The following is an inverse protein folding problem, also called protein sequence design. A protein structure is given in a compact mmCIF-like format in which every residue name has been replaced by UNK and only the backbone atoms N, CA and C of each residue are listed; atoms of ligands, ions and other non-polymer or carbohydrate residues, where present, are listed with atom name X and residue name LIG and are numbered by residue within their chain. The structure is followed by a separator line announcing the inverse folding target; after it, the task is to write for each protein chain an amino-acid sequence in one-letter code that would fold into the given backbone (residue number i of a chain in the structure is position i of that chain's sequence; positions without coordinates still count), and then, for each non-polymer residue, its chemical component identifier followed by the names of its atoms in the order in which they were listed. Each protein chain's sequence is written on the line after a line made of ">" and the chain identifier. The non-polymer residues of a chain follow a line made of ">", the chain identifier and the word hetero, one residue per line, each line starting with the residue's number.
data_IF_397265570305
#
_entry.id   IF_397265570305
#
_cell.length_a   1.000
_cell.length_b   1.000
_cell.length_c   1.000
_cell.angle_alpha   90.00
_cell.angle_beta   90.00
_cell.angle_gamma   90.00
#
_symmetry.space_group_name_H-M   'P 1'
#
loop_
_entity.id
_entity.type
_entity.pdbx_description
1 polymer ?
#
# COMPACT_ATOMS: atom_id res chain seq x y z
N UNK A 1 7.82 1.46 -11.40
CA UNK A 1 6.67 0.41 -11.58
C UNK A 1 5.62 1.08 -11.99
N UNK A 2 5.32 2.48 -12.00
CA UNK A 2 3.91 3.37 -12.59
C UNK A 2 3.96 2.16 -14.12
N UNK A 3 5.24 2.62 -14.66
CA UNK A 3 5.16 1.61 -16.52
C UNK A 3 4.26 0.51 -16.47
N UNK A 4 4.61 0.01 -15.21
CA UNK A 4 4.15 -1.61 -14.75
C UNK A 4 2.72 -1.81 -14.93
N UNK A 5 2.65 -1.24 -13.64
CA UNK A 5 0.63 -0.97 -13.38
C UNK A 5 0.65 0.00 -15.06
N UNK A 6 0.50 0.56 -15.49
CA UNK A 6 -0.02 1.02 -17.04
C UNK A 6 -0.18 -0.19 -18.18
N UNK A 7 0.97 -0.81 -18.09
CA UNK A 7 0.99 -1.31 -19.58
C UNK A 7 0.72 -2.74 -19.41
N UNK A 8 0.97 -3.50 -18.01
CA UNK A 8 0.15 -5.05 -17.63
C UNK A 8 -0.98 -4.82 -17.66
N UNK A 9 -1.85 -4.55 -17.70
CA UNK A 9 -3.68 -4.15 -18.01
C UNK A 9 -3.55 -3.75 -19.50
N UNK A 10 -2.88 -3.29 -20.20
CA UNK A 10 -2.78 -2.99 -21.52
C UNK A 10 -2.82 -4.12 -21.99
N UNK A 11 -1.72 -4.63 -21.81
CA UNK A 11 -1.48 -5.52 -22.61
C UNK A 11 -2.32 -7.25 -22.24
N UNK A 12 -2.94 -7.34 -20.97
CA UNK A 12 -4.06 -8.22 -20.96
C UNK A 12 -5.24 -7.83 -21.73
N UNK A 13 -5.57 -6.64 -21.75
CA UNK A 13 -6.57 -6.28 -22.80
C UNK A 13 -6.29 -7.02 -24.07
N UNK A 14 -5.28 -6.80 -24.87
CA UNK A 14 -5.19 -7.26 -26.43
C UNK A 14 -5.45 -9.02 -26.32
N UNK A 15 -4.44 -9.53 -25.03
CA UNK A 15 -4.42 -11.22 -24.71
C UNK A 15 -6.15 -11.63 -24.77
N UNK A 16 -6.73 -10.67 -24.13
CA UNK A 16 -8.42 -10.51 -23.50
C UNK A 16 -9.08 -10.78 -24.98
N UNK A 17 -8.95 -9.67 -25.72
CA UNK A 17 -9.60 -9.44 -27.03
C UNK A 17 -9.08 -10.78 -27.79
N UNK A 18 -7.82 -11.46 -27.89
CA UNK A 18 -7.32 -12.52 -29.05
C UNK A 18 -8.33 -14.00 -28.37
N UNK A 19 -8.40 -13.74 -27.12
CA UNK A 19 -9.10 -15.00 -26.34
C UNK A 19 -10.70 -15.02 -26.85
N UNK A 20 -11.10 -13.90 -26.77
CA UNK A 20 -12.51 -13.35 -26.85
C UNK A 20 -12.52 -13.70 -28.94
N UNK A 21 -12.18 -13.87 -29.43
CA UNK A 21 -12.06 -13.74 -30.95
C UNK A 21 -12.13 -15.29 -31.02
N UNK A 22 -11.00 -16.02 -30.34
CA UNK A 22 -10.70 -16.90 -30.68
C UNK A 22 -12.17 -18.36 -29.74
N UNK A 23 -12.51 -17.48 -28.83
CA UNK A 23 -13.89 -17.97 -28.47
C UNK A 23 -15.39 -18.12 -29.42
N UNK A 24 -15.74 -16.65 -29.74
CA UNK A 24 -16.52 -16.27 -30.97
C UNK A 24 -16.34 -17.20 -32.28
N UNK A 25 -15.30 -17.52 -32.57
CA UNK A 25 -15.14 -18.91 -33.84
C UNK A 25 -15.37 -19.88 -33.35
N UNK A 26 -14.83 -20.42 -32.08
CA UNK A 26 -15.64 -21.96 -31.68
C UNK A 26 -16.73 -22.16 -31.18
N UNK A 27 -17.48 -21.08 -30.84
CA UNK A 27 -19.18 -21.02 -30.42
C UNK A 27 -19.77 -20.32 -30.83
N UNK A 28 -20.70 -20.35 -31.82
CA UNK A 28 -21.72 -19.20 -32.42
C UNK A 28 -22.65 -18.71 -31.69
N UNK A 29 -23.06 -19.47 -30.31
CA UNK A 29 -24.41 -18.52 -29.21
C UNK A 29 -23.85 -17.88 -28.41
N UNK A 30 -21.92 -18.14 -28.10
CA UNK A 30 -21.04 -16.67 -27.55
C UNK A 30 -21.93 -15.24 -28.30
N UNK A 31 -22.48 -14.87 -27.53
CA UNK A 31 -22.62 -13.21 -26.93
C UNK A 31 -22.21 -12.60 -25.93
N UNK A 32 -22.17 -10.73 -26.16
CA UNK A 32 -21.23 -10.51 -24.96
C UNK A 32 -22.49 -10.59 -23.54
N UNK A 33 -23.60 -10.77 -23.80
CA UNK A 33 -24.70 -10.95 -22.62
C UNK A 33 -24.55 -12.26 -22.09
N UNK A 34 -24.17 -13.12 -22.26
CA UNK A 34 -23.98 -14.79 -21.78
C UNK A 34 -22.37 -15.07 -22.01
N UNK A 35 -21.56 -13.64 -22.21
CA UNK A 35 -20.05 -14.18 -21.77
C UNK A 35 -19.62 -14.69 -20.66
N UNK A 36 -20.14 -13.66 -19.33
CA UNK A 36 -20.24 -14.98 -17.82
C UNK A 36 -20.14 -15.81 -17.64
N UNK A 37 -21.42 -16.71 -18.24
CA UNK A 37 -22.43 -17.82 -18.19
C UNK A 37 -21.92 -18.89 -18.80
N UNK A 38 -21.23 -18.67 -19.98
CA UNK A 38 -20.30 -19.51 -20.88
C UNK A 38 -19.24 -19.55 -21.10
N UNK A 39 -18.60 -18.66 -20.65
CA UNK A 39 -16.79 -19.15 -20.71
C UNK A 39 -16.44 -19.30 -19.30
N UNK A 40 -16.14 -20.92 -19.16
CA UNK A 40 -15.54 -20.62 -17.43
C UNK A 40 -14.27 -20.42 -17.93
N UNK A 41 -13.47 -20.20 -19.08
CA UNK A 41 -12.33 -19.32 -18.88
C UNK A 41 -11.68 -18.15 -18.24
N UNK A 42 -13.17 -16.98 -18.75
CA UNK A 42 -13.25 -16.21 -18.79
C UNK A 42 -13.64 -15.76 -17.17
N UNK A 43 -14.77 -16.63 -16.67
CA UNK A 43 -15.00 -16.80 -15.20
C UNK A 43 -13.71 -16.80 -14.36
N UNK A 44 -13.25 -17.91 -14.32
CA UNK A 44 -11.97 -18.79 -13.77
C UNK A 44 -10.89 -17.77 -13.47
N UNK A 45 -10.16 -16.92 -14.64
CA UNK A 45 -9.61 -15.77 -14.39
C UNK A 45 -9.60 -14.82 -13.64
N UNK A 46 -10.83 -14.51 -13.97
CA UNK A 46 -11.58 -13.11 -13.14
C UNK A 46 -11.92 -13.52 -11.88
N UNK A 47 -12.43 -14.41 -11.25
CA UNK A 47 -12.29 -14.92 -9.98
C UNK A 47 -10.86 -14.97 -9.48
N UNK A 48 -10.02 -15.78 -10.36
CA UNK A 48 -8.65 -15.48 -9.35
C UNK A 48 -8.10 -14.13 -9.22
N UNK A 49 -7.97 -13.19 -10.13
CA UNK A 49 -7.93 -11.83 -9.80
C UNK A 49 -8.40 -11.19 -9.11
N UNK A 50 -9.54 -11.13 -9.02
CA UNK A 50 -10.90 -10.58 -7.56
C UNK A 50 -10.41 -11.44 -6.40
N UNK A 51 -9.93 -12.87 -6.26
CA UNK A 51 -9.34 -13.27 -4.83
C UNK A 51 -8.57 -12.76 -4.56
N UNK A 52 -7.41 -12.48 -5.68
CA UNK A 52 -5.67 -11.79 -5.40
C UNK A 52 -5.76 -10.36 -5.17
N UNK A 53 -7.00 -9.57 -5.72
CA UNK A 53 -7.23 -8.09 -5.36
C UNK A 53 -7.52 -8.16 -3.73
N UNK A 54 -8.53 -9.23 -3.30
CA UNK A 54 -9.37 -9.09 -2.03
C UNK A 54 -8.34 -9.48 -0.71
N UNK A 55 -7.23 -10.55 -1.28
CA UNK A 55 -6.25 -10.94 -0.40
C UNK A 55 -5.49 -9.67 -0.30
N UNK A 56 -4.76 -9.07 -1.04
CA UNK A 56 -4.00 -7.75 -1.00
C UNK A 56 -4.72 -7.02 -0.05
N UNK A 57 -5.77 -6.06 -0.94
CA UNK A 57 -6.77 -5.82 0.13
C UNK A 57 -6.57 -5.88 1.94
N UNK A 58 -7.19 -7.11 2.09
CA UNK A 58 -7.28 -7.79 2.87
C UNK A 58 -5.83 -7.46 3.59
N UNK A 59 -4.85 -7.35 3.28
CA UNK A 59 -3.26 -7.11 4.05
C UNK A 59 -3.32 -5.77 4.51
N UNK A 60 -3.68 -4.90 3.84
CA UNK A 60 -4.07 -2.99 4.33
C UNK A 60 -4.95 -3.27 5.05
N UNK A 61 -6.05 -3.96 5.24
CA UNK A 61 -6.99 -4.18 6.41
C UNK A 61 -6.35 -4.90 7.82
N UNK A 62 -5.50 -5.70 7.72
CA UNK A 62 -5.20 -6.39 8.65
C UNK A 62 -3.68 -7.17 8.70
N UNK A 63 -3.13 -6.04 9.53
CA UNK A 63 -1.26 -6.34 9.73
C UNK A 63 -1.11 -7.88 10.23
N UNK A 64 -1.90 -8.58 10.87
CA UNK A 64 -2.08 -10.29 11.25
C UNK A 64 -2.35 -10.92 9.60
N UNK A 65 -3.27 -10.48 9.10
CA UNK A 65 -3.27 -11.01 7.72
C UNK A 65 -1.90 -11.03 7.03
N UNK A 66 -1.66 -9.62 6.91
CA UNK A 66 -0.49 -9.04 5.98
C UNK A 66 1.00 -9.80 6.50
N UNK A 67 1.14 -10.24 8.07
CA UNK A 67 2.36 -10.82 8.40
C UNK A 67 2.82 -12.45 7.93
N UNK A 68 1.48 -12.77 7.22
CA UNK A 68 1.23 -14.37 6.87
C UNK A 68 2.16 -14.47 5.70
N UNK A 69 2.52 -13.37 4.79
CA UNK A 69 2.52 -13.30 3.19
C UNK A 69 4.79 -13.32 3.72
N UNK A 70 5.16 -13.46 2.42
CA UNK A 70 6.68 -12.95 2.40
C UNK A 70 7.02 -11.36 2.68
N UNK A 71 8.03 -10.69 3.34
CA UNK A 71 7.90 -9.77 3.07
C UNK A 71 7.88 -8.71 1.89
N UNK A 72 8.14 -9.08 0.74
CA UNK A 72 7.69 -9.31 -0.56
C UNK A 72 6.79 -8.52 -1.03
N UNK A 73 5.74 -9.63 -0.78
CA UNK A 73 4.51 -9.48 -1.00
C UNK A 73 3.60 -8.37 -0.06
N UNK A 74 4.75 -8.42 1.07
CA UNK A 74 4.04 -7.20 2.17
C UNK A 74 4.35 -5.47 1.41
N UNK A 75 5.55 -5.53 0.58
CA UNK A 75 5.56 -4.02 0.65
C UNK A 75 5.20 -4.07 -0.45
N UNK A 76 4.64 -4.78 -1.84
CA UNK A 76 3.72 -4.42 -2.66
C UNK A 76 2.38 -4.68 -2.49
N UNK A 77 1.64 -4.86 -1.59
CA UNK A 77 0.44 -5.53 -0.92
C UNK A 77 -0.65 -4.02 -1.88
N UNK A 78 -0.33 -2.84 -1.80
CA UNK A 78 -1.05 -2.29 -2.25
C UNK A 78 -0.97 -1.99 -3.45
N UNK A 79 0.22 -2.28 -4.18
CA UNK A 79 0.45 -2.18 -5.88
C UNK A 79 -0.57 -3.79 -6.92
N UNK A 80 -0.55 -4.30 -6.04
CA UNK A 80 -0.71 -6.54 -5.92
C UNK A 80 -3.13 -5.91 -6.17
N UNK A 81 -3.13 -5.08 -5.41
CA UNK A 81 -4.44 -5.24 -5.35
C UNK A 81 -4.81 -4.26 -6.01
N UNK A 82 -4.24 -3.29 -6.61
CA UNK A 82 -4.64 -2.46 -8.17
C UNK A 82 -4.61 -2.99 -8.88
N UNK A 83 -3.46 -3.69 -9.66
CA UNK A 83 -2.51 -4.36 -10.30
C UNK A 83 -4.21 -5.31 -11.23
N UNK A 84 -4.35 -6.42 -9.87
CA UNK A 84 -5.22 -7.38 -9.71
C UNK A 84 -6.65 -7.02 -10.03
N UNK A 85 -7.38 -5.56 -9.96
CA UNK A 85 -8.33 -4.97 -10.05
C UNK A 85 -8.48 -4.12 -11.18
N UNK A 86 -7.27 -3.88 -11.75
CA UNK A 86 -7.15 -2.93 -13.36
C UNK A 86 -7.28 -4.12 -14.67
N UNK A 87 -6.14 -5.27 -14.12
CA UNK A 87 -6.22 -6.73 -14.86
C UNK A 87 -7.50 -7.52 -14.82
N UNK A 88 -8.55 -7.33 -13.64
CA UNK A 88 -9.84 -7.66 -14.04
C UNK A 88 -10.33 -7.39 -14.86
N UNK A 89 -10.53 -5.62 -14.53
CA UNK A 89 -11.56 -5.19 -15.67
C UNK A 89 -11.03 -4.89 -17.12
N UNK A 90 -9.84 -5.09 -17.39
CA UNK A 90 -8.78 -5.29 -18.71
C UNK A 90 -9.26 -6.89 -19.08
N UNK A 91 -9.56 -7.82 -19.00
CA UNK A 91 -9.89 -9.01 -19.15
C UNK A 91 -11.54 -9.36 -19.49
N UNK A 92 -12.51 -8.62 -18.44
CA UNK A 92 -13.55 -8.35 -18.93
C UNK A 92 -13.88 -7.83 -20.27
N UNK A 93 -13.75 -6.64 -20.46
CA UNK A 93 -13.77 -5.54 -21.42
C UNK A 93 -12.99 -6.31 -22.52
N UNK A 94 -11.57 -6.60 -22.70
CA UNK A 94 -11.15 -6.92 -23.99
C UNK A 94 -11.93 -7.97 -24.40
N UNK A 95 -12.28 -9.02 -23.85
CA UNK A 95 -13.06 -10.25 -23.53
C UNK A 95 -14.14 -9.65 -24.53
N UNK A 96 -15.26 -9.13 -23.75
CA UNK A 96 -16.22 -8.20 -24.16
C UNK A 96 -16.28 -7.86 -25.62
N UNK A 97 -15.46 -6.91 -25.43
CA UNK A 97 -15.37 -6.31 -26.94
C UNK A 97 -14.65 -6.73 -28.14
N UNK A 98 -14.13 -8.08 -27.99
CA UNK A 98 -14.03 -9.09 -29.04
C UNK A 98 -15.40 -9.87 -30.09
N UNK A 99 -16.05 -9.77 -28.45
CA UNK A 99 -17.33 -10.47 -28.92
C UNK A 99 -18.45 -9.50 -29.55
N UNK A 100 -18.03 -8.49 -28.84
CA UNK A 100 -19.21 -7.20 -29.35
C UNK A 100 -18.69 -6.99 -31.14
N UNK A 101 -17.19 -7.10 -31.42
CA UNK A 101 -16.79 -6.65 -32.55
C UNK A 101 -17.08 -8.02 -33.73
N UNK A 102 -17.51 -9.44 -33.16
CA UNK A 102 -17.05 -10.75 -33.42
C UNK A 102 -18.56 -11.06 -34.21
N UNK A 103 -19.36 -10.55 -33.19
CA UNK A 103 -21.04 -10.84 -33.17
C UNK A 103 -22.04 -9.22 -33.98
N UNK A 104 -21.38 -8.31 -34.62
CA UNK A 104 -21.85 -6.94 -34.70
C UNK A 104 -22.97 -6.19 -34.13
N UNK A 105 -22.35 -6.39 -33.00
CA UNK A 105 -23.37 -5.93 -31.88
C UNK A 105 -23.27 -4.00 -32.16
N UNK A 106 -24.58 -3.78 -31.95
CA UNK A 106 -25.33 -2.70 -32.27
C UNK A 106 -24.50 -1.45 -31.64
N UNK A 107 -24.02 -1.58 -30.40
CA UNK A 107 -23.21 -0.86 -29.39
C UNK A 107 -21.76 -0.89 -29.23
N UNK A 108 -20.89 -1.79 -30.55
CA UNK A 108 -19.58 -1.94 -30.60
C UNK A 108 -18.59 -0.71 -30.22
N UNK A 109 -18.95 0.45 -30.92
CA UNK A 109 -18.54 1.94 -30.77
C UNK A 109 -18.21 2.26 -29.55
N UNK A 110 -19.73 2.55 -28.74
CA UNK A 110 -20.00 3.16 -27.46
C UNK A 110 -19.31 1.89 -26.63
N UNK A 111 -18.87 0.73 -26.41
CA UNK A 111 -18.69 -0.05 -26.07
C UNK A 111 -16.83 0.10 -26.30
N UNK A 112 -16.49 -0.03 -27.31
CA UNK A 112 -15.05 0.59 -27.25
C UNK A 112 -14.57 2.03 -26.71
N UNK A 113 -15.34 3.18 -26.80
CA UNK A 113 -15.23 4.44 -26.29
C UNK A 113 -15.42 4.52 -24.68
N UNK A 114 -16.40 3.94 -23.91
CA UNK A 114 -16.87 3.38 -22.60
C UNK A 114 -15.78 2.68 -21.78
N UNK A 115 -15.20 1.64 -22.99
CA UNK A 115 -13.79 0.70 -22.32
C UNK A 115 -12.40 1.89 -22.36
N UNK A 116 -11.95 2.47 -23.70
CA UNK A 116 -11.02 3.59 -23.18
C UNK A 116 -11.60 4.60 -22.18
N UNK A 117 -12.20 4.84 -22.06
CA UNK A 117 -12.52 5.87 -20.82
C UNK A 117 -12.64 5.38 -19.91
N UNK A 118 -12.99 4.45 -18.93
CA UNK A 118 -12.45 3.38 -18.28
C UNK A 118 -11.45 3.61 -18.03
N UNK A 119 -10.76 2.89 -18.71
CA UNK A 119 -9.16 2.50 -18.71
C UNK A 119 -8.27 4.03 -18.45
N UNK A 120 -8.15 4.82 -19.10
CA UNK A 120 -8.07 5.93 -18.64
C UNK A 120 -8.16 6.62 -17.27
N UNK A 121 -9.19 6.25 -17.13
CA UNK A 121 -9.72 6.63 -15.98
C UNK A 121 -9.17 6.56 -14.77
N UNK A 122 -8.94 4.82 -14.90
CA UNK A 122 -8.17 4.35 -13.58
C UNK A 122 -6.81 4.41 -13.72
N UNK A 123 -6.61 4.16 -15.02
CA UNK A 123 -4.97 4.44 -14.97
C UNK A 123 -4.51 6.24 -14.40
N UNK A 124 -4.97 7.26 -14.65
CA UNK A 124 -5.23 8.30 -13.83
C UNK A 124 -5.03 8.73 -12.76
N UNK A 125 -6.29 7.58 -12.37
CA UNK A 125 -6.50 7.58 -10.62
C UNK A 125 -5.41 6.50 -9.97
N UNK A 126 -5.17 5.93 -10.56
CA UNK A 126 -3.92 4.63 -10.01
C UNK A 126 -2.82 5.82 -9.69
N UNK A 127 -2.31 6.78 -10.80
CA UNK A 127 -1.07 7.53 -10.70
C UNK A 127 -1.11 8.55 -9.46
N UNK A 128 -2.54 8.73 -9.43
CA UNK A 128 -2.93 10.35 -8.42
C UNK A 128 -2.83 9.67 -6.81
N UNK A 129 -3.35 8.78 -6.91
CA UNK A 129 -3.03 7.91 -5.62
C UNK A 129 -2.35 6.90 -5.37
N UNK A 130 -1.79 6.27 -6.01
CA UNK A 130 -0.79 5.15 -5.44
C UNK A 130 0.95 5.65 -6.18
N UNK A 131 1.58 6.95 -6.71
CA UNK A 131 2.16 7.25 -7.14
C UNK A 131 3.16 7.86 -5.63
N UNK A 132 4.48 7.21 -5.54
CA UNK A 132 5.44 7.82 -4.41
C UNK A 132 5.41 9.11 -4.37
N UNK A 133 5.02 9.44 -3.07
CA UNK A 133 5.23 11.27 -3.02
C UNK A 133 6.97 11.69 -2.92
N UNK A 134 7.82 10.69 -2.70
CA UNK A 134 9.10 10.94 -2.04
C UNK A 134 9.85 11.79 -3.18
N UNK A 135 9.55 11.64 -4.07
CA UNK A 135 10.33 12.25 -5.43
C UNK A 135 9.59 14.16 -5.09
N UNK A 136 8.43 14.13 -5.16
CA UNK A 136 7.79 15.49 -4.50
C UNK A 136 8.40 16.24 -3.31
N UNK A 137 8.83 15.51 -2.58
CA UNK A 137 9.20 15.96 -1.32
C UNK A 137 10.35 17.00 -1.24
N UNK A 138 10.06 18.24 -0.38
CA UNK A 138 11.36 19.12 -0.79
C UNK A 138 12.41 18.54 0.92
N UNK A 139 13.57 19.30 0.83
CA UNK A 139 14.48 18.95 1.53
C UNK A 139 13.96 18.65 3.31
N UNK A 140 14.75 17.46 3.52
CA UNK A 140 14.04 17.17 5.02
C UNK A 140 14.20 18.51 5.95
N UNK A 141 13.75 18.29 7.00
CA UNK A 141 13.48 18.60 8.08
C UNK A 141 14.01 18.64 9.70
N UNK A 142 15.13 18.82 10.11
CA UNK A 142 15.58 18.23 11.18
C UNK A 142 15.66 19.28 12.61
N UNK A 143 15.18 18.78 13.80
CA UNK A 143 15.09 20.02 15.04
C UNK A 143 16.49 20.26 15.30
N UNK A 144 16.97 21.00 16.27
CA UNK A 144 18.23 21.40 16.92
C UNK A 144 18.43 20.38 17.59
N UNK A 145 17.46 19.72 18.03
CA UNK A 145 17.97 18.54 19.06
C UNK A 145 18.22 17.24 18.26
N UNK A 146 18.19 17.12 16.73
CA UNK A 146 18.15 15.70 15.69
C UNK A 146 17.26 15.22 15.35
N UNK A 147 16.37 15.69 15.94
CA UNK A 147 14.63 14.71 15.34
C UNK A 147 14.16 15.51 14.29
N UNK A 148 13.95 14.04 13.29
CA UNK A 148 13.72 14.41 11.90
C UNK A 148 12.47 14.32 11.54
N UNK A 149 11.66 15.94 11.53
CA UNK A 149 10.31 16.16 10.95
C UNK A 149 9.49 15.57 10.10
N UNK A 150 7.97 15.62 9.82
CA UNK A 150 7.35 15.09 8.67
C UNK A 150 7.42 16.44 7.68
N UNK A 151 7.47 16.51 6.75
CA UNK A 151 7.39 17.53 5.52
C UNK A 151 6.16 17.44 5.42
N UNK A 152 5.58 16.68 4.80
CA UNK A 152 4.27 16.10 4.11
C UNK A 152 3.06 15.49 5.27
N UNK A 153 1.95 15.58 5.21
CA UNK A 153 1.00 14.97 5.97
C UNK A 153 0.55 13.09 5.65
N UNK A 154 1.56 12.76 5.25
CA UNK A 154 0.89 11.19 4.75
C UNK A 154 3.09 10.45 5.16
N UNK A 155 3.71 11.80 5.78
CA UNK A 155 5.54 10.56 6.06
C UNK A 155 5.41 10.61 7.17
N UNK A 156 4.45 10.52 7.98
CA UNK A 156 4.74 9.90 9.75
C UNK A 156 5.96 8.74 10.04
N UNK A 157 5.28 7.59 8.96
CA UNK A 157 6.22 6.55 8.85
C UNK A 157 7.42 6.46 8.67
N UNK A 158 7.20 7.44 7.47
CA UNK A 158 9.27 7.75 6.98
C UNK A 158 9.89 8.51 7.85
N UNK A 159 9.71 9.37 8.15
CA UNK A 159 10.25 10.46 9.35
C UNK A 159 10.43 9.70 10.52
N UNK A 160 9.50 8.84 11.23
CA UNK A 160 9.72 7.88 12.06
C UNK A 160 10.52 6.78 12.36
N UNK A 161 11.07 6.30 11.11
CA UNK A 161 12.28 5.66 9.99
C UNK A 161 13.58 6.29 10.09
N UNK A 162 13.29 7.44 9.79
CA UNK A 162 14.36 7.67 9.49
C UNK A 162 15.07 8.10 11.06
N UNK A 163 14.01 8.38 11.87
CA UNK A 163 14.87 8.80 13.30
C UNK A 163 15.33 7.57 14.22
N UNK A 164 14.47 6.66 13.50
CA UNK A 164 15.14 5.19 14.18
C UNK A 164 16.47 4.76 13.36
N UNK A 165 16.69 5.28 11.92
CA UNK A 165 18.02 4.52 11.38
C UNK A 165 19.20 6.19 11.97
N UNK A 166 18.67 6.83 12.31
CA UNK A 166 19.56 8.00 12.51
C UNK A 166 19.52 7.35 14.53
N UNK A 167 19.02 6.74 15.34
CA UNK A 167 19.47 5.97 16.41
C UNK A 167 20.61 4.98 16.24
N UNK A 168 20.55 4.74 15.15
CA UNK A 168 21.36 3.64 14.88
C UNK A 168 23.08 4.27 14.03
N UNK A 169 22.91 5.32 14.03
CA UNK A 169 23.93 6.07 13.16
C UNK A 169 24.00 5.79 11.67
N UNK A 170 22.93 5.56 11.15
CA UNK A 170 22.46 5.66 10.10
C UNK A 170 21.87 7.13 9.09
N UNK A 171 22.36 7.53 8.81
CA UNK A 171 21.70 8.90 8.18
C UNK A 171 21.10 8.39 7.14
N UNK A 172 19.36 9.26 7.36
CA UNK A 172 18.28 8.92 6.48
C UNK A 172 17.73 9.45 6.98
N UNK A 173 17.18 10.63 5.86
CA UNK A 173 16.91 11.53 5.92
C UNK A 173 14.86 11.23 5.60
N UNK A 174 13.98 12.08 5.64
CA UNK A 174 12.40 11.69 5.46
C UNK A 174 12.13 10.99 3.77
N UNK A 175 12.66 11.62 2.90
CA UNK A 175 12.97 11.87 1.52
C UNK A 175 13.26 10.02 1.04
N UNK A 176 14.34 9.84 2.01
CA UNK A 176 15.30 8.85 1.62
C UNK A 176 14.41 7.60 1.80
N UNK A 177 13.91 7.72 3.31
CA UNK A 177 13.36 7.11 3.87
C UNK A 177 11.82 6.67 2.94
N UNK A 178 11.12 7.66 2.53
CA UNK A 178 9.74 7.94 1.97
C UNK A 178 9.77 7.10 0.43
N UNK A 179 10.70 7.18 -0.15
CA UNK A 179 11.56 6.36 -1.72
C UNK A 179 11.33 4.88 -1.11
N UNK A 180 12.07 4.49 -0.15
CA UNK A 180 12.25 3.51 0.45
C UNK A 180 11.15 2.45 1.03
N UNK A 181 10.34 3.37 1.43
CA UNK A 181 8.42 3.06 1.60
C UNK A 181 7.71 3.14 0.71
N UNK A 182 8.16 3.38 -0.26
CA UNK A 182 7.39 3.62 -1.59
C UNK A 182 5.92 4.57 -0.64
N UNK A 183 6.38 5.32 0.01
CA UNK A 183 4.82 6.10 0.62
C UNK A 183 4.18 6.92 0.25
N UNK A 184 2.70 6.56 0.11
CA UNK A 184 2.01 7.75 -1.30
C UNK A 184 0.90 8.07 -0.41
N UNK A 185 0.26 8.95 -1.05
CA UNK A 185 -0.51 10.15 -0.53
C UNK A 185 -1.83 9.37 1.06
N UNK A 186 -1.74 8.48 0.87
CA UNK A 186 -2.16 7.61 1.64
C UNK A 186 -1.42 6.78 2.72
N UNK A 187 -0.57 7.45 3.12
CA UNK A 187 1.01 6.90 3.92
C UNK A 187 1.38 5.63 3.66
N UNK A 188 1.79 5.21 4.62
CA UNK A 188 2.78 3.63 4.70
C UNK A 188 2.25 2.60 5.51
N UNK A 189 2.07 1.40 4.94
CA UNK A 189 1.51 0.13 5.88
C UNK A 189 2.70 -0.45 6.72
N UNK A 190 2.22 -0.96 7.72
CA UNK A 190 3.60 -1.78 8.34
C UNK A 190 4.58 -2.87 7.38
N UNK A 191 3.48 -3.21 6.97
CA UNK A 191 4.41 -4.15 5.76
C UNK A 191 5.57 -3.79 4.90
N UNK A 192 5.48 -2.32 4.35
CA UNK A 192 6.50 -1.61 3.85
C UNK A 192 7.37 -1.03 4.69
N UNK A 193 7.09 -1.19 6.29
CA UNK A 193 8.07 -0.45 6.86
C UNK A 193 8.53 -2.04 7.17
N UNK A 194 7.96 -3.35 7.75
CA UNK A 194 8.59 -4.58 8.26
C UNK A 194 9.84 -4.66 7.02
N UNK A 195 9.60 -4.64 5.86
CA UNK A 195 10.38 -4.89 4.46
C UNK A 195 11.88 -4.03 4.37
N UNK A 196 11.43 -2.63 4.29
CA UNK A 196 12.42 -1.63 4.79
C UNK A 196 13.61 -1.71 5.77
N UNK A 197 13.19 -2.14 7.13
CA UNK A 197 13.47 -2.47 8.10
C UNK A 197 14.82 -3.33 7.83
N UNK A 198 14.16 -4.68 7.28
CA UNK A 198 15.20 -5.95 6.67
C UNK A 198 15.85 -5.52 5.59
N UNK A 199 15.61 -4.89 4.80
CA UNK A 199 16.48 -4.19 3.28
C UNK A 199 17.77 -3.32 4.56
N UNK A 200 17.43 -2.78 5.28
CA UNK A 200 18.34 -1.77 6.20
C UNK A 200 19.31 -2.13 7.34
N UNK A 201 18.96 -3.73 7.30
CA UNK A 201 19.67 -4.99 7.94
C UNK A 201 19.23 -4.88 9.59
N UNK A 202 18.28 -4.38 10.22
CA UNK A 202 17.51 -4.43 11.18
C UNK A 202 16.91 -5.46 11.66
N UNK A 203 16.67 -5.78 12.40
CA UNK A 203 15.65 -7.18 13.46
C UNK A 203 15.03 -6.29 13.86
N UNK A 204 13.47 -6.85 13.33
CA UNK A 204 12.73 -6.02 14.12
C UNK A 204 11.39 -7.12 14.78
N UNK A 205 10.78 -6.46 15.63
CA UNK A 205 9.87 -7.51 16.15
C UNK A 205 8.00 -6.57 16.07
N UNK A 206 7.11 -7.14 15.61
CA UNK A 206 5.96 -6.38 15.66
C UNK A 206 5.31 -6.68 16.97
N UNK A 207 4.74 -5.33 17.47
CA UNK A 207 3.92 -5.36 18.97
C UNK A 207 3.21 -5.99 18.63
N UNK A 208 2.32 -6.92 19.57
CA UNK A 208 0.78 -7.07 19.71
C UNK A 208 0.31 -6.14 20.75
N UNK A 209 -1.22 -5.76 20.08
CA UNK A 209 -2.67 -4.93 20.60
C UNK A 209 -2.58 -5.34 21.96
N UNK A 210 -1.99 -6.94 22.49
CA UNK A 210 -2.45 -7.01 23.72
C UNK A 210 -1.53 -6.74 24.75
N UNK A 211 -0.41 -5.84 24.26
CA UNK A 211 0.62 -4.82 25.28
C UNK A 211 0.15 -3.62 24.98
N UNK A 212 -0.17 -3.43 26.55
CA UNK A 212 -0.91 -2.09 26.50
C UNK A 212 0.75 -1.25 27.69
N UNK A 213 1.50 -2.00 27.72
CA UNK A 213 2.89 -1.14 28.34
C UNK A 213 3.66 -1.00 27.44
N UNK A 214 4.86 0.17 27.87
CA UNK A 214 6.32 -0.08 26.66
C UNK A 214 7.10 -0.23 28.20
N UNK A 215 7.18 -1.01 29.05
CA UNK A 215 7.66 -1.01 29.76
C UNK A 215 8.50 -2.29 29.45
N UNK A 216 7.81 -3.20 28.44
CA UNK A 216 8.61 -4.28 28.12
C UNK A 216 8.73 -3.82 27.25
N UNK A 217 8.87 -2.99 25.92
CA UNK A 217 8.89 -2.78 24.94
C UNK A 217 10.33 -2.16 24.82
N UNK A 218 11.34 -2.63 23.88
CA UNK A 218 12.45 -2.50 24.11
C UNK A 218 12.73 -1.35 23.14
N UNK A 219 13.38 0.03 23.17
CA UNK A 219 13.50 1.52 22.50
C UNK A 219 14.83 1.04 21.67
N UNK A 220 14.47 1.36 20.11
CA UNK A 220 13.57 2.49 20.07
C UNK A 220 12.11 0.99 18.70
N UNK A 221 11.37 1.93 19.07
CA UNK A 221 10.23 1.46 18.24
C UNK A 221 9.66 2.17 17.75
N UNK A 222 8.92 1.98 16.38
CA UNK A 222 8.25 2.98 16.06
C UNK A 222 6.66 2.78 16.12
N UNK A 223 5.82 3.60 16.76
CA UNK A 223 4.41 3.16 17.62
C UNK A 223 3.25 3.90 16.63
N UNK A 224 2.50 3.16 16.56
CA UNK A 224 1.30 3.06 15.81
C UNK A 224 0.12 3.59 16.58
N UNK A 225 -0.33 5.09 16.39
CA UNK A 225 -0.85 5.97 17.65
C UNK A 225 -2.11 6.20 17.12
N UNK A 226 -3.37 7.10 17.53
CA UNK A 226 -4.20 7.96 17.38
C UNK A 226 -3.76 9.17 16.90
N UNK A 227 -4.44 9.87 15.48
CA UNK A 227 -3.90 11.28 15.47
C UNK A 227 -5.42 12.06 15.82
N UNK A 228 -5.35 12.69 15.94
CA UNK A 228 -7.02 13.53 16.67
C UNK A 228 -7.49 14.25 15.80
N UNK A 229 -7.24 14.16 14.78
CA UNK A 229 -8.19 14.56 13.57
C UNK A 229 -7.95 13.81 12.27
N UNK A 230 -7.45 12.51 12.37
CA UNK A 230 -7.64 11.57 11.56
C UNK A 230 -8.12 9.72 12.25
N UNK A 231 -7.91 9.75 13.24
CA UNK A 231 -8.68 8.65 13.79
C UNK A 231 -7.87 7.40 14.49
N UNK A 232 -8.27 6.29 14.64
CA UNK A 232 -7.47 5.37 14.95
C UNK A 232 -6.16 5.09 14.31
N UNK A 233 -5.05 4.62 14.87
CA UNK A 233 -3.62 4.49 14.71
C UNK A 233 -3.17 4.64 13.48
N UNK A 234 -3.68 6.23 12.55
CA UNK A 234 -3.27 7.00 11.62
C UNK A 234 -2.41 7.68 11.68
N UNK A 235 -1.40 7.91 12.46
CA UNK A 235 -0.04 8.26 13.19
C UNK A 235 0.73 7.39 13.17
N UNK A 236 2.09 7.67 12.84
CA UNK A 236 3.44 6.91 13.31
C UNK A 236 4.51 8.04 14.23
N UNK A 237 4.65 7.46 15.54
CA UNK A 237 6.09 8.26 15.94
C UNK A 237 7.15 7.01 16.65
N UNK A 238 8.34 8.03 16.60
CA UNK A 238 8.97 6.56 17.33
C UNK A 238 9.26 7.12 18.85
N UNK A 239 9.09 6.13 19.66
CA UNK A 239 9.39 5.90 20.99
C UNK A 239 11.14 5.48 20.91
N UNK A 240 11.71 6.36 22.08
CA UNK A 240 13.42 6.35 22.03
C UNK A 240 13.94 5.77 23.01
N UNK A 241 12.94 6.49 24.57
CA UNK A 241 13.55 6.01 25.69
C UNK A 241 12.57 5.76 26.67
N UNK A 242 12.68 5.16 28.02
CA UNK A 242 12.03 5.93 29.21
C UNK A 242 12.93 6.88 29.75
N UNK A 243 12.35 8.28 30.05
CA UNK A 243 12.74 9.53 30.81
C UNK A 243 11.74 9.74 31.65
N UNK A 244 12.61 10.90 32.67
CA UNK A 244 12.40 11.15 33.65
C UNK A 244 10.73 12.37 33.38
N UNK A 245 9.86 11.50 33.96
CA UNK A 245 7.78 12.11 34.01
C UNK A 245 7.47 11.24 32.59
N UNK A 246 8.01 10.06 32.11
CA UNK A 246 7.61 9.37 30.92
C UNK A 246 8.15 8.76 29.76
N UNK A 247 7.57 8.77 28.76
CA UNK A 247 8.64 8.15 27.64
C UNK A 247 9.23 9.16 26.52
N UNK A 248 10.06 9.25 26.11
CA UNK A 248 10.85 9.88 25.35
C UNK A 248 10.05 9.63 23.63
N UNK A 249 9.36 10.50 23.19
CA UNK A 249 8.69 10.48 22.21
C UNK A 249 9.28 11.23 20.77
N UNK A 250 9.53 10.74 19.57
CA UNK A 250 9.93 11.50 18.59
C UNK A 250 8.94 11.67 17.83
N UNK A 251 8.35 12.79 17.97
CA UNK A 251 7.11 12.75 17.20
C UNK A 251 7.19 13.90 15.74
N UNK A 252 6.93 13.17 14.94
CA UNK A 252 6.64 13.83 13.82
C UNK A 252 6.89 15.08 13.14
N UNK A 253 5.51 15.39 13.75
CA UNK A 253 4.73 17.54 14.07
C UNK A 253 5.80 17.95 14.37
N UNK A 254 5.72 17.61 15.89
CA UNK A 254 6.59 18.51 16.84
C UNK A 254 7.88 18.41 16.99
N UNK A 255 8.75 17.37 16.92
CA UNK A 255 9.98 16.91 17.74
C UNK A 255 10.06 15.91 18.72
N UNK A 256 11.15 15.90 19.61
CA UNK A 256 10.96 15.13 21.31
C UNK A 256 10.38 16.03 21.99
N UNK A 257 9.06 15.38 21.88
CA UNK A 257 8.30 15.59 23.33
C UNK A 257 8.37 13.94 24.34
N UNK A 258 7.78 14.64 25.77
CA UNK A 258 7.42 12.98 26.89
C UNK A 258 5.60 13.38 27.20
N UNK A 259 5.58 11.74 26.57
CA UNK A 259 4.04 11.41 27.11
C UNK A 259 4.36 11.03 28.35
N UNK A 260 3.55 10.81 29.24
CA UNK A 260 3.18 10.39 30.53
C UNK A 260 2.24 9.14 29.97
N UNK A 261 2.18 8.61 31.50
CA UNK A 261 1.23 7.15 30.96
C UNK A 261 0.39 7.10 30.56
N UNK A 262 -0.54 8.01 30.92
CA UNK A 262 -2.32 8.44 30.35
C UNK A 262 -2.04 8.99 29.07
N UNK A 263 -1.28 10.08 28.69
CA UNK A 263 -1.09 10.06 27.34
C UNK A 263 -0.84 9.16 26.19
N UNK A 264 0.38 8.53 26.32
CA UNK A 264 0.15 6.70 25.95
C UNK A 264 -0.73 6.39 26.13
N UNK A 265 -0.99 5.32 26.93
CA UNK A 265 -2.46 5.02 27.56
C UNK A 265 -3.51 5.49 26.43
N UNK A 266 -3.81 6.83 26.31
CA UNK A 266 -4.68 7.27 25.55
C UNK A 266 -4.98 7.00 23.85
N UNK A 267 -3.78 7.33 23.58
CA UNK A 267 -2.92 7.02 21.98
C UNK A 267 -2.22 6.17 21.43
N UNK A 268 -1.87 4.91 21.90
CA UNK A 268 -1.44 3.94 21.25
C UNK A 268 -1.76 2.65 22.21
N UNK A 269 -2.78 1.70 21.29
CA UNK A 269 -3.16 0.30 21.59
C UNK A 269 -2.19 -0.85 21.15
N UNK A 270 -1.18 -0.14 21.33
CA UNK A 270 -0.38 -1.88 21.48
C UNK A 270 0.35 -2.16 19.74
N UNK A 271 -0.18 -1.43 19.13
CA UNK A 271 0.57 -1.76 17.76
C UNK A 271 1.59 -0.79 17.33
N UNK A 272 2.84 -1.27 16.95
CA UNK A 272 4.27 -0.73 16.77
C UNK A 272 5.22 -1.85 15.91
N UNK A 273 6.36 -1.55 15.46
CA UNK A 273 7.24 -2.43 15.67
C UNK A 273 8.46 -1.80 16.04
N UNK A 274 9.03 -2.97 17.72
CA UNK A 274 10.47 -2.50 17.66
C UNK A 274 11.42 -2.76 17.40
N UNK A 275 12.91 -2.00 16.95
CA UNK A 275 13.57 -2.22 16.47
C UNK A 275 14.79 -2.49 17.20
N UNK A 276 16.14 -3.36 16.65
CA UNK A 276 16.82 -3.67 17.28
C UNK A 276 18.08 -3.62 16.14
N UNK A 277 19.28 -3.58 16.19
CA UNK A 277 20.61 -3.90 14.93
C UNK A 277 21.09 -5.11 15.58
N UNK A 278 21.52 -6.36 14.95
CA UNK A 278 22.42 -7.44 15.30
C UNK A 278 23.77 -7.04 15.81
#
# INVERSE_FOLDING_TARGET
>A
MIPLLLAGPFLLTWLALACGFRAARSDSELTVDNALSRSPLLVAISLLLALIGMAAVGMELSDRFCQLFALLVQHYSTWISWLAFASMFAVISGYGLALAISRGHKQTRSLLVAILLVQIALGLLCVRLFSPIGPDLGPGVTTDGGVVLQTHGSTCVAASLANVSRHFDIDLDEKEAADLLLTTVYGTGPGQLRFVLDQLGFSFTTLDPKQRSLADVPPPAILFVDHPALGRESHAVMYRAIAEGGYEIYEPLEGAIIWDRQTLEARWHGNGIACTRP
#
